data_IF_961082362613
#
_entry.id   IF_961082362613
#
_cell.length_a   1.000
_cell.length_b   1.000
_cell.length_c   1.000
_cell.angle_alpha   90.00
_cell.angle_beta   90.00
_cell.angle_gamma   90.00
#
_symmetry.space_group_name_H-M   'P 1'
#
loop_
_entity.id
_entity.type
_entity.pdbx_description
1 polymer ?
#
# COMPACT_ATOMS: atom_id res chain seq x y z
N UNK A 1 -5.77 -0.69 -32.72
CA UNK A 1 -4.58 -1.77 -32.03
C UNK A 1 -4.30 -2.53 -32.23
N UNK A 2 -3.39 -3.18 -32.92
CA UNK A 2 -3.16 -4.70 -33.42
C UNK A 2 -2.07 -5.71 -32.96
N UNK A 3 -2.68 -6.63 -32.16
CA UNK A 3 -1.63 -7.71 -31.71
C UNK A 3 -1.24 -8.35 -32.13
N UNK A 4 0.28 -8.59 -32.69
CA UNK A 4 0.86 -9.98 -33.76
C UNK A 4 0.91 -11.32 -32.95
N UNK A 5 0.82 -11.28 -31.45
CA UNK A 5 0.46 -12.74 -30.83
C UNK A 5 -0.15 -12.50 -29.48
N UNK A 6 -0.43 -13.44 -29.17
CA UNK A 6 -1.26 -13.90 -27.74
C UNK A 6 -0.71 -13.49 -26.38
N UNK A 7 0.79 -13.30 -26.65
CA UNK A 7 2.18 -13.01 -25.31
C UNK A 7 2.02 -11.55 -25.71
N UNK A 8 2.01 -10.83 -26.64
CA UNK A 8 1.59 -9.65 -26.14
C UNK A 8 0.21 -8.87 -26.20
N UNK A 9 -0.78 -9.47 -26.55
CA UNK A 9 -2.15 -9.15 -25.92
C UNK A 9 -1.54 -9.28 -24.12
N UNK A 10 -1.65 -10.72 -24.29
CA UNK A 10 -1.18 -11.06 -22.45
C UNK A 10 -0.83 -9.75 -21.80
N UNK A 11 0.62 -9.44 -22.17
CA UNK A 11 1.34 -8.18 -21.71
C UNK A 11 0.90 -6.74 -21.39
N UNK A 12 -0.03 -6.71 -22.74
CA UNK A 12 -0.70 -5.41 -22.73
C UNK A 12 -1.76 -4.99 -21.38
N UNK A 13 -2.51 -6.48 -21.79
CA UNK A 13 -3.63 -6.88 -20.43
C UNK A 13 -2.79 -6.29 -19.00
N UNK A 14 -1.89 -7.27 -18.92
CA UNK A 14 -1.35 -6.70 -17.57
C UNK A 14 -0.70 -5.15 -17.89
N UNK A 15 -0.05 -4.51 -18.27
CA UNK A 15 0.20 -3.47 -18.11
C UNK A 15 -0.85 -2.57 -17.77
N UNK A 16 -2.40 -2.98 -18.40
CA UNK A 16 -3.31 -2.20 -18.00
C UNK A 16 -4.40 -2.44 -16.78
N UNK A 17 -4.09 -3.36 -15.83
CA UNK A 17 -3.88 -3.49 -14.63
C UNK A 17 -3.41 -2.41 -13.54
N UNK A 18 -2.31 -2.00 -13.28
CA UNK A 18 -1.81 -1.19 -12.74
C UNK A 18 -0.85 0.32 -13.70
N UNK A 19 -2.48 1.46 -13.58
CA UNK A 19 -2.13 2.23 -14.60
C UNK A 19 -1.09 3.17 -13.81
N UNK A 20 -0.15 3.56 -14.07
CA UNK A 20 1.09 4.37 -13.82
C UNK A 20 0.99 5.62 -12.91
N UNK A 21 0.43 6.32 -14.00
CA UNK A 21 -0.60 7.31 -13.78
C UNK A 21 -1.38 7.81 -12.68
N UNK A 22 -2.35 6.95 -12.22
CA UNK A 22 -2.96 6.74 -11.55
C UNK A 22 -2.10 6.22 -10.04
N UNK A 23 -0.89 6.09 -10.08
CA UNK A 23 -0.77 5.63 -9.00
C UNK A 23 0.63 7.05 -8.18
N UNK A 24 -0.13 6.72 -6.58
CA UNK A 24 0.52 7.59 -5.91
C UNK A 24 2.12 8.01 -5.77
N UNK A 25 2.43 9.09 -6.30
CA UNK A 25 4.38 9.20 -6.74
C UNK A 25 5.21 9.13 -5.47
N UNK A 26 4.70 7.88 -4.11
CA UNK A 26 5.81 7.73 -3.30
C UNK A 26 5.82 5.74 -4.17
N UNK A 27 5.43 5.63 -4.52
CA UNK A 27 4.89 3.94 -5.18
C UNK A 27 5.28 3.95 -7.08
N UNK A 28 4.61 5.13 -7.40
CA UNK A 28 4.32 4.37 -9.35
C UNK A 28 5.68 4.34 -9.76
N UNK A 29 7.01 4.49 -9.66
CA UNK A 29 7.93 3.82 -10.59
C UNK A 29 8.21 2.86 -10.05
N UNK A 30 8.50 2.39 -8.86
CA UNK A 30 8.99 1.09 -8.36
C UNK A 30 7.88 0.12 -8.38
N UNK A 31 6.77 -0.04 -7.77
CA UNK A 31 5.82 -0.05 -7.95
C UNK A 31 5.22 -1.01 -9.85
N UNK A 32 5.35 -0.11 -10.13
CA UNK A 32 5.24 -0.10 -11.48
C UNK A 32 6.12 -0.57 -12.49
N UNK A 33 7.28 -0.31 -12.09
CA UNK A 33 8.20 -1.25 -13.26
C UNK A 33 8.38 -2.93 -12.63
N UNK A 34 8.67 -2.86 -11.05
CA UNK A 34 8.35 -4.19 -10.51
C UNK A 34 7.41 -5.15 -11.21
N UNK A 35 6.22 -4.47 -11.19
CA UNK A 35 4.85 -4.87 -12.21
C UNK A 35 4.58 -5.60 -13.01
N UNK A 36 5.70 -4.48 -14.09
CA UNK A 36 5.60 -5.07 -15.48
C UNK A 36 7.17 -5.78 -15.51
N UNK A 37 7.82 -6.38 -14.79
CA UNK A 37 8.78 -7.63 -15.14
C UNK A 37 8.10 -8.81 -14.18
N UNK A 38 7.05 -8.61 -13.54
CA UNK A 38 6.58 -10.04 -13.25
C UNK A 38 7.19 -9.62 -11.37
N UNK A 39 7.75 -8.86 -11.06
CA UNK A 39 8.51 -9.13 -9.46
C UNK A 39 7.35 -8.77 -8.52
N UNK A 40 5.94 -9.17 -8.63
CA UNK A 40 4.33 -8.92 -7.62
C UNK A 40 4.96 -9.12 -6.56
N UNK A 41 5.34 -10.11 -6.05
CA UNK A 41 5.82 -9.76 -4.30
C UNK A 41 6.26 -8.68 -4.14
N UNK A 42 7.88 -8.42 -4.56
CA UNK A 42 8.31 -6.93 -4.93
C UNK A 42 7.93 -6.00 -4.78
N UNK A 43 6.76 -6.00 -5.46
CA UNK A 43 6.14 -4.78 -6.00
C UNK A 43 5.05 -4.34 -5.11
N UNK A 44 4.16 -5.48 -4.37
CA UNK A 44 3.47 -4.87 -3.11
C UNK A 44 4.29 -4.68 -2.09
N UNK A 45 5.37 -5.35 -1.91
CA UNK A 45 6.35 -5.41 -0.12
C UNK A 45 6.74 -4.03 -0.76
N UNK A 46 7.15 -3.53 -1.38
CA UNK A 46 7.70 -2.07 -1.57
C UNK A 46 6.43 -1.11 -1.90
N UNK A 47 5.47 -1.09 -2.54
CA UNK A 47 4.10 -0.75 -1.92
C UNK A 47 3.37 -0.66 -0.57
N UNK A 48 3.40 -1.63 -0.04
CA UNK A 48 3.30 -1.66 1.05
C UNK A 48 4.09 -0.98 2.39
N UNK A 49 5.47 -1.61 1.69
CA UNK A 49 6.67 -0.31 2.78
C UNK A 49 6.62 0.98 2.50
N UNK A 50 6.25 1.50 1.82
CA UNK A 50 5.34 3.10 1.44
C UNK A 50 4.49 3.67 2.29
N UNK A 51 3.45 2.61 2.80
CA UNK A 51 2.28 2.91 3.67
C UNK A 51 2.96 3.38 5.16
N UNK A 52 3.71 2.39 5.37
CA UNK A 52 4.35 2.48 6.75
C UNK A 52 5.51 3.52 6.97
N UNK A 53 6.25 3.43 5.96
CA UNK A 53 6.70 4.89 6.11
C UNK A 53 6.36 5.95 5.49
N UNK A 54 5.38 6.15 5.07
CA UNK A 54 4.42 7.38 5.02
C UNK A 54 3.57 7.76 6.59
N UNK A 55 2.89 6.69 6.89
CA UNK A 55 2.51 6.53 8.51
C UNK A 55 3.39 7.21 9.54
N UNK A 56 4.55 6.47 9.53
CA UNK A 56 5.69 6.99 10.36
C UNK A 56 6.24 8.60 10.51
N UNK A 57 6.16 8.78 8.71
CA UNK A 57 6.77 10.20 9.21
C UNK A 57 5.70 11.27 9.03
N UNK A 58 3.96 10.72 8.81
CA UNK A 58 2.97 11.68 9.02
C UNK A 58 2.72 11.83 10.34
N UNK A 59 3.02 10.69 11.08
CA UNK A 59 2.63 10.71 12.48
C UNK A 59 3.85 11.30 13.87
N UNK A 60 5.21 11.61 13.35
CA UNK A 60 6.20 11.68 13.97
C UNK A 60 6.72 10.73 15.56
N UNK A 61 6.35 9.42 14.74
CA UNK A 61 6.49 8.49 15.81
C UNK A 61 7.63 8.05 15.75
N UNK A 62 8.57 7.45 16.70
CA UNK A 62 9.75 6.68 16.89
C UNK A 62 9.89 5.96 15.74
N UNK A 63 11.41 5.34 15.27
CA UNK A 63 11.90 4.60 14.30
C UNK A 63 11.60 2.93 15.29
N UNK A 64 11.23 2.97 16.24
CA UNK A 64 11.03 1.82 17.13
C UNK A 64 10.09 0.84 16.96
N UNK A 65 9.12 1.55 16.36
CA UNK A 65 7.61 1.09 16.26
C UNK A 65 7.54 0.40 14.95
N UNK A 66 7.24 -0.45 14.77
CA UNK A 66 7.34 -1.36 13.26
C UNK A 66 5.97 -1.88 13.25
N UNK A 67 5.81 -2.00 11.87
CA UNK A 67 4.18 -2.74 11.32
C UNK A 67 2.71 -2.62 11.76
N UNK A 68 2.16 -3.08 12.67
CA UNK A 68 1.13 -3.49 13.29
C UNK A 68 1.05 -2.31 14.06
N UNK A 69 2.43 -2.33 14.97
CA UNK A 69 2.11 -1.39 16.68
C UNK A 69 2.47 -0.23 16.10
N UNK A 70 2.69 0.39 14.90
CA UNK A 70 3.14 1.65 14.19
C UNK A 70 1.99 2.37 13.98
N UNK A 71 0.91 1.17 13.26
CA UNK A 71 -0.36 1.75 12.60
C UNK A 71 -1.31 2.07 13.71
N UNK A 72 -0.91 0.96 15.08
CA UNK A 72 -2.15 1.60 15.97
C UNK A 72 -2.40 2.75 16.45
N UNK A 73 -0.86 2.36 16.58
CA UNK A 73 -0.09 3.93 17.61
C UNK A 73 -0.55 5.38 16.78
N UNK A 74 -0.43 5.33 15.30
CA UNK A 74 -1.07 6.66 14.55
C UNK A 74 -2.08 6.51 14.60
N UNK A 75 -2.78 5.30 14.23
CA UNK A 75 -4.09 5.84 14.20
C UNK A 75 -5.27 5.20 15.29
N UNK A 76 -4.51 5.58 16.22
CA UNK A 76 -5.45 5.30 18.13
C UNK A 76 -6.48 6.36 18.10
N UNK A 77 -7.66 5.39 18.21
CA UNK A 77 -8.90 6.47 17.87
C UNK A 77 -8.88 7.39 19.14
N UNK A 78 -8.68 7.61 19.84
CA UNK A 78 -8.35 8.57 21.04
C UNK A 78 -7.87 9.71 21.11
N UNK A 79 -6.22 9.12 20.75
CA UNK A 79 -5.32 10.15 20.24
C UNK A 79 -4.02 9.93 19.76
N UNK A 80 -4.58 9.01 18.20
CA UNK A 80 -3.80 8.66 17.52
C UNK A 80 -3.36 10.57 16.47
N UNK A 81 -2.11 10.73 16.16
CA UNK A 81 -1.68 11.64 15.36
C UNK A 81 -2.41 11.84 14.30
N UNK A 82 -2.92 10.79 13.58
CA UNK A 82 -3.32 10.85 12.17
C UNK A 82 -4.59 10.34 12.20
N UNK A 83 -5.52 10.55 13.40
CA UNK A 83 -6.52 10.21 13.36
C UNK A 83 -7.63 11.10 13.15
N UNK A 84 -9.12 11.51 12.27
CA UNK A 84 -9.57 11.98 12.17
C UNK A 84 -10.83 12.54 13.47
N UNK A 85 -10.43 13.09 13.96
CA UNK A 85 -11.09 13.71 14.90
C UNK A 85 -12.44 14.61 14.95
N UNK A 86 -12.84 14.37 13.58
CA UNK A 86 -14.57 14.98 13.53
C UNK A 86 -15.15 14.02 13.21
N UNK A 87 -14.85 12.70 12.78
CA UNK A 87 -15.95 11.48 12.53
C UNK A 87 -16.19 10.49 13.26
N UNK A 88 -16.97 9.93 13.16
CA UNK A 88 -17.58 9.15 14.86
C UNK A 88 -16.45 7.79 14.97
N UNK A 89 -16.79 7.52 16.00
CA UNK A 89 -15.61 6.68 16.70
C UNK A 89 -15.21 5.36 15.90
N UNK A 90 -16.83 4.68 15.62
CA UNK A 90 -16.37 3.54 14.94
C UNK A 90 -15.58 3.98 13.71
N UNK A 91 -15.66 4.61 13.09
CA UNK A 91 -15.22 5.05 11.60
C UNK A 91 -13.71 5.49 11.84
N UNK A 92 -13.28 5.77 13.25
CA UNK A 92 -11.55 6.24 13.17
C UNK A 92 -11.00 4.45 14.04
N UNK A 93 -11.88 4.00 14.48
CA UNK A 93 -11.48 2.37 14.53
C UNK A 93 -11.76 1.50 13.59
N UNK A 94 -12.08 1.97 12.58
CA UNK A 94 -12.41 1.14 11.35
C UNK A 94 -11.13 1.45 10.21
N UNK A 95 -10.40 2.41 10.35
CA UNK A 95 -9.35 3.10 9.34
C UNK A 95 -8.43 2.70 10.26
N UNK A 96 -8.12 2.73 11.73
CA UNK A 96 -6.83 1.88 12.71
C UNK A 96 -6.99 0.34 11.95
N UNK A 97 -7.89 -0.26 12.09
CA UNK A 97 -8.00 -1.61 11.80
C UNK A 97 -8.06 -1.75 10.01
N UNK A 98 -8.45 -1.03 9.56
CA UNK A 98 -8.02 -1.30 7.81
C UNK A 98 -6.85 -1.08 7.64
N UNK A 99 -5.89 -0.27 8.07
CA UNK A 99 -4.10 0.15 8.06
C UNK A 99 -3.60 -1.38 8.41
N UNK A 100 -4.00 -1.60 9.37
CA UNK A 100 -3.13 -2.46 10.39
C UNK A 100 -3.50 -4.02 9.70
N UNK A 101 -4.74 -4.17 9.63
CA UNK A 101 -4.86 -5.57 8.50
C UNK A 101 -4.03 -5.39 7.01
N UNK A 102 -4.18 -4.29 6.45
CA UNK A 102 -3.48 -4.43 5.47
C UNK A 102 -1.95 -4.71 5.49
N UNK A 103 -1.27 -3.50 6.19
CA UNK A 103 0.19 -3.54 6.99
C UNK A 103 0.50 -5.35 7.54
N UNK A 104 -0.33 -5.77 8.34
CA UNK A 104 -0.66 -6.94 8.74
C UNK A 104 -0.38 -8.56 8.06
N UNK A 105 -1.11 -7.95 6.93
CA UNK A 105 -1.45 -9.13 5.53
C UNK A 105 -0.29 -9.32 4.62
N UNK A 106 0.06 -8.17 4.26
CA UNK A 106 0.54 -7.88 2.80
C UNK A 106 2.38 -7.35 3.25
N UNK A 107 2.37 -7.06 3.99
CA UNK A 107 3.97 -6.63 4.31
C UNK A 107 4.65 -7.39 5.30
N UNK A 108 3.87 -7.62 6.45
CA UNK A 108 4.80 -8.55 7.45
C UNK A 108 5.13 -9.88 7.18
N UNK A 109 4.60 -10.77 6.80
CA UNK A 109 4.77 -11.65 5.79
C UNK A 109 6.09 -12.20 4.88
N UNK A 110 6.18 -10.95 4.10
CA UNK A 110 6.80 -10.20 3.55
C UNK A 110 8.65 -10.63 3.85
N UNK A 111 8.48 -9.71 5.04
CA UNK A 111 9.44 -9.45 6.19
C UNK A 111 10.05 -10.31 6.58
N UNK A 112 9.72 -11.46 6.54
CA UNK A 112 9.88 -12.49 8.05
C UNK A 112 10.06 -13.74 7.12
N UNK A 113 9.42 -13.96 5.92
CA UNK A 113 9.75 -15.21 5.16
C UNK A 113 9.40 -14.50 3.44
N UNK A 114 9.98 -15.42 2.84
CA UNK A 114 9.56 -15.28 1.46
C UNK A 114 7.79 -15.61 1.04
N UNK A 115 7.83 -14.93 0.42
CA UNK A 115 5.93 -15.34 -0.28
C UNK A 115 6.33 -15.22 -1.90
N UNK A 116 5.73 -16.14 -2.12
CA UNK A 116 5.24 -16.31 -3.86
C UNK A 116 4.33 -15.92 -4.34
N UNK A 117 4.59 -14.55 -4.77
CA UNK A 117 3.02 -14.19 -5.35
C UNK A 117 3.07 -14.15 -6.96
N UNK A 118 1.83 -14.94 -7.74
CA UNK A 118 2.55 -14.94 -9.05
C UNK A 118 1.49 -14.82 -9.85
N UNK A 119 0.18 -14.37 -8.98
CA UNK A 119 -0.76 -14.12 -10.00
C UNK A 119 -0.98 -12.24 -9.35
N UNK A 120 -0.87 -11.82 -11.48
CA UNK A 120 -0.78 -10.50 -11.99
C UNK A 120 -1.91 -9.51 -10.77
N UNK A 121 -3.12 -10.43 -10.98
CA UNK A 121 -4.53 -9.31 -10.70
C UNK A 121 -4.10 -8.90 -8.81
N UNK A 122 -4.06 -10.42 -8.12
CA UNK A 122 -4.04 -10.16 -6.77
C UNK A 122 -3.20 -9.31 -6.58
N UNK A 123 -1.91 -9.10 -7.48
CA UNK A 123 -0.63 -8.20 -7.26
C UNK A 123 -1.22 -6.67 -7.37
N UNK A 124 -2.16 -6.38 -8.71
CA UNK A 124 -2.68 -4.96 -9.15
C UNK A 124 -3.67 -4.84 -7.56
N UNK A 125 -4.41 -5.53 -7.35
CA UNK A 125 -5.81 -4.72 -6.02
C UNK A 125 -4.51 -4.55 -5.23
N UNK A 126 -3.09 -5.42 -4.08
CA UNK A 126 -2.81 -5.43 -3.44
C UNK A 126 -2.31 -3.76 -3.26
N UNK A 127 -1.20 -3.31 -4.57
CA UNK A 127 -0.99 -2.32 -5.06
C UNK A 127 -1.98 -1.33 -4.96
N UNK A 128 -3.04 -1.63 -5.30
CA UNK A 128 -3.92 -0.26 -5.67
C UNK A 128 -4.89 0.04 -3.93
N UNK A 129 -4.49 -0.98 -3.60
CA UNK A 129 -5.17 -0.94 -2.09
C UNK A 129 -3.95 0.34 -1.57
N UNK A 130 -2.59 -0.07 -1.60
CA UNK A 130 -0.91 0.81 -0.67
C UNK A 130 -1.59 2.27 -1.44
N UNK A 131 -1.82 1.87 -2.60
CA UNK A 131 -1.95 3.31 -2.91
C UNK A 131 -2.97 4.29 -2.51
N UNK A 132 -4.27 3.57 -2.47
CA UNK A 132 -5.46 3.97 -1.54
C UNK A 132 -4.68 4.97 -0.05
N UNK A 133 -4.00 4.05 0.48
CA UNK A 133 -3.62 3.95 1.97
C UNK A 133 -2.81 5.37 1.91
N UNK A 134 -1.82 5.54 1.03
CA UNK A 134 -1.14 6.67 0.86
C UNK A 134 -2.19 7.58 0.69
N UNK A 135 -2.54 7.86 0.00
CA UNK A 135 -4.14 9.03 -0.39
C UNK A 135 -4.50 9.36 0.70
N UNK A 136 -5.01 8.44 1.66
CA UNK A 136 -5.50 8.85 2.95
C UNK A 136 -4.66 9.64 3.92
N UNK A 137 -3.65 8.70 3.77
CA UNK A 137 -2.22 9.50 4.93
C UNK A 137 -1.51 10.68 4.55
N UNK A 138 -1.71 11.39 2.95
CA UNK A 138 -1.54 12.78 2.56
C UNK A 138 -2.22 13.56 3.17
N UNK A 139 -4.01 12.84 3.22
CA UNK A 139 -5.32 13.54 3.69
C UNK A 139 -5.80 13.97 5.41
N UNK A 140 -4.42 13.03 5.86
CA UNK A 140 -4.43 13.08 7.41
C UNK A 140 -2.50 13.79 7.74
N UNK A 141 -2.03 14.46 6.90
CA UNK A 141 -1.13 15.12 7.08
C UNK A 141 -1.17 16.39 7.40
N UNK A 142 -0.81 17.11 9.16
CA UNK A 142 -0.82 17.71 9.41
C UNK A 142 0.19 18.89 8.44
N UNK A 143 -0.09 19.73 8.24
CA UNK A 143 1.31 20.97 7.52
C UNK A 143 1.86 21.53 8.23
#
# INVERSE_FOLDING_TARGET
>A
MTFENPTEFARFAVARMVPKEALHPRIADRAWLGFMRSEFDTAVFQSMKAVEVAVRQASGLTESLVGVNLIRKAFDPENGPLTDMQVERGEREACSALFAGAIGMYKNPQSHRDVNLDNPAEAAEIIMMANHLLRVVDARRKL
#
